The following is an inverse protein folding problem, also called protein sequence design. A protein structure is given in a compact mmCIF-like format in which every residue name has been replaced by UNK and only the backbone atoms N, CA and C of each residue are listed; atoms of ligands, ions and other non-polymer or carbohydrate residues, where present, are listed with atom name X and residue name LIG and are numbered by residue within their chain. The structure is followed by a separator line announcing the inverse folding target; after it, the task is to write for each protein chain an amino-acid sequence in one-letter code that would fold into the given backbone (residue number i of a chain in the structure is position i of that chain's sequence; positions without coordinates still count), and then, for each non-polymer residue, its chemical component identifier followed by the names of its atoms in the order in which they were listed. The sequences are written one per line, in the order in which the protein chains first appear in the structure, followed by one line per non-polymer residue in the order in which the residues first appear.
data_IF_737821666668
#
_entry.id   IF_737821666668
#
_cell.length_a   1.000
_cell.length_b   1.000
_cell.length_c   1.000
_cell.angle_alpha   90.00
_cell.angle_beta   90.00
_cell.angle_gamma   90.00
#
_symmetry.space_group_name_H-M   'P 1'
#
loop_
_entity.id
_entity.type
_entity.pdbx_description
1 polymer ?
#
# COMPACT_ATOMS: atom_id res chain seq x y z
N UNK A 1 -38.00 -6.48 -29.23
CA UNK A 1 -36.13 -6.35 -28.84
C UNK A 1 -36.36 -4.44 -28.72
N UNK A 2 -36.06 -3.68 -27.02
CA UNK A 2 -36.29 -2.69 -26.59
C UNK A 2 -34.77 -1.98 -26.83
N UNK A 3 -34.16 -1.31 -28.06
CA UNK A 3 -33.16 -0.47 -28.18
C UNK A 3 -33.42 0.46 -26.96
N UNK A 4 -32.78 0.30 -25.74
CA UNK A 4 -32.83 0.99 -24.75
C UNK A 4 -31.13 2.04 -25.03
N UNK A 5 -31.84 3.00 -25.54
CA UNK A 5 -30.67 4.20 -25.64
C UNK A 5 -30.51 5.17 -24.56
N UNK A 6 -29.27 4.59 -23.86
CA UNK A 6 -28.51 4.89 -23.06
C UNK A 6 -28.79 6.73 -23.15
N UNK A 7 -28.95 7.22 -22.18
CA UNK A 7 -29.68 8.77 -22.18
C UNK A 7 -28.29 9.61 -21.36
N UNK A 8 -28.16 11.06 -22.04
CA UNK A 8 -27.50 11.40 -21.71
C UNK A 8 -27.81 12.30 -19.90
N UNK A 9 -28.74 11.56 -19.47
CA UNK A 9 -28.96 11.83 -17.97
C UNK A 9 -28.12 10.66 -17.58
N UNK A 10 -28.08 9.29 -18.22
CA UNK A 10 -27.59 8.11 -16.95
C UNK A 10 -26.12 8.60 -17.08
N UNK A 11 -25.07 9.50 -17.74
CA UNK A 11 -24.17 9.67 -18.09
C UNK A 11 -23.96 11.20 -17.14
N UNK A 12 -24.36 12.03 -16.97
CA UNK A 12 -24.40 13.15 -16.36
C UNK A 12 -23.29 13.08 -15.12
N UNK A 13 -23.59 12.36 -13.97
CA UNK A 13 -22.81 12.13 -12.92
C UNK A 13 -20.79 11.62 -13.37
N UNK A 14 -20.95 11.30 -14.48
CA UNK A 14 -18.91 11.10 -15.26
C UNK A 14 -18.98 11.76 -16.47
N UNK A 15 -19.97 13.21 -16.96
CA UNK A 15 -19.61 14.12 -17.62
C UNK A 15 -18.69 15.28 -17.22
N UNK A 16 -18.58 15.67 -15.43
CA UNK A 16 -17.94 16.57 -15.32
C UNK A 16 -16.74 15.59 -15.47
N UNK A 17 -15.79 16.87 -16.29
CA UNK A 17 -14.07 17.61 -16.16
C UNK A 17 -13.49 17.01 -15.55
N UNK A 18 -14.14 17.73 -13.68
CA UNK A 18 -13.64 17.53 -12.64
C UNK A 18 -13.39 15.83 -12.11
N UNK A 19 -14.27 15.07 -12.21
CA UNK A 19 -13.85 13.56 -12.06
C UNK A 19 -13.03 12.57 -12.38
N UNK A 20 -13.08 13.54 -13.94
CA UNK A 20 -12.43 12.57 -15.22
C UNK A 20 -11.12 13.23 -14.91
N UNK A 21 -10.65 14.04 -15.49
CA UNK A 21 -9.20 14.55 -14.87
C UNK A 21 -8.31 15.35 -13.73
N UNK A 22 -9.42 15.94 -12.83
CA UNK A 22 -8.51 16.66 -11.64
C UNK A 22 -8.42 15.77 -10.92
N UNK A 23 -9.46 14.97 -10.41
CA UNK A 23 -8.66 13.34 -8.94
C UNK A 23 -7.72 12.62 -9.84
N UNK A 24 -7.85 12.38 -10.83
CA UNK A 24 -6.25 11.52 -10.94
C UNK A 24 -5.09 12.50 -11.04
N UNK A 25 -5.02 13.45 -11.27
CA UNK A 25 -4.02 14.85 -11.17
C UNK A 25 -3.77 15.12 -10.21
N UNK A 26 -4.51 15.36 -8.84
CA UNK A 26 -4.18 15.33 -8.02
C UNK A 26 -3.60 14.40 -7.11
N UNK A 27 -4.45 13.10 -7.04
CA UNK A 27 -3.98 11.85 -6.69
C UNK A 27 -2.22 11.98 -6.92
N UNK A 28 -2.16 11.99 -8.33
CA UNK A 28 -0.26 11.55 -9.02
C UNK A 28 0.17 12.89 -8.51
N UNK A 29 -0.25 13.70 -8.46
CA UNK A 29 0.31 14.72 -7.48
C UNK A 29 0.73 14.84 -6.40
N UNK A 30 -0.04 14.45 -5.31
CA UNK A 30 0.35 14.18 -4.00
C UNK A 30 0.97 12.92 -4.07
N UNK A 31 0.87 12.17 -4.41
CA UNK A 31 1.71 10.93 -4.90
C UNK A 31 3.25 10.94 -4.97
N UNK A 32 3.41 11.69 -6.14
CA UNK A 32 4.58 12.28 -6.59
C UNK A 32 5.35 13.02 -5.59
N UNK A 33 4.92 14.37 -4.64
CA UNK A 33 5.55 14.86 -4.11
C UNK A 33 5.62 14.18 -2.54
N UNK A 34 4.76 13.40 -2.14
CA UNK A 34 5.17 12.26 -1.08
C UNK A 34 6.67 11.08 -1.59
N UNK A 35 6.18 10.81 -2.49
CA UNK A 35 7.60 9.94 -3.37
C UNK A 35 9.05 10.77 -3.15
N UNK A 36 8.88 11.90 -3.79
CA UNK A 36 10.03 13.17 -3.77
C UNK A 36 10.40 12.77 -2.21
N UNK A 37 9.86 13.30 -1.59
CA UNK A 37 10.13 13.80 -0.04
C UNK A 37 11.04 12.28 0.51
N UNK A 38 10.33 10.61 0.48
CA UNK A 38 10.85 9.78 0.54
C UNK A 38 11.86 9.34 0.28
N UNK A 39 12.36 9.38 -1.35
CA UNK A 39 13.44 9.61 -2.15
C UNK A 39 14.72 10.46 -1.28
N UNK A 40 14.53 11.48 -1.00
CA UNK A 40 14.89 12.24 -0.37
C UNK A 40 16.08 11.59 1.24
N UNK A 41 15.01 11.23 2.10
CA UNK A 41 15.09 10.61 3.09
C UNK A 41 15.95 8.96 3.00
N UNK A 42 15.38 8.42 1.88
CA UNK A 42 16.56 7.24 1.17
C UNK A 42 17.45 7.13 1.16
N UNK A 43 17.88 8.64 0.59
CA UNK A 43 19.06 9.07 -0.01
C UNK A 43 19.84 9.30 1.26
N UNK A 44 19.31 10.20 2.35
CA UNK A 44 19.74 10.28 3.43
C UNK A 44 20.26 9.39 4.26
N UNK A 45 18.99 8.40 4.66
CA UNK A 45 19.23 6.76 5.20
C UNK A 45 20.46 6.20 4.70
N UNK A 46 20.99 6.12 3.43
CA UNK A 46 21.99 5.15 3.00
C UNK A 46 22.64 5.92 2.86
N UNK A 47 22.86 7.47 3.43
CA UNK A 47 24.38 7.59 2.83
C UNK A 47 24.63 8.03 4.12
N UNK A 48 23.94 7.91 5.67
CA UNK A 48 24.33 7.76 7.06
C UNK A 48 24.69 6.32 7.47
N UNK A 49 23.78 5.22 6.35
CA UNK A 49 24.44 3.47 6.83
C UNK A 49 25.51 3.23 5.96
N UNK A 50 25.84 3.98 5.24
CA UNK A 50 27.29 4.06 4.19
C UNK A 50 28.58 4.29 5.41
N UNK A 51 28.13 5.92 5.59
CA UNK A 51 29.26 6.00 6.66
C UNK A 51 29.96 5.48 8.10
N UNK A 52 28.82 4.60 8.52
CA UNK A 52 28.64 4.12 9.51
C UNK A 52 29.04 2.95 9.70
N UNK A 53 30.78 2.38 9.75
CA UNK A 53 30.95 1.06 9.51
C UNK A 53 31.01 -0.04 10.56
N UNK A 54 30.59 0.66 12.01
CA UNK A 54 30.67 -0.39 13.32
C UNK A 54 29.26 -0.86 13.33
N UNK A 55 28.85 -0.94 12.74
CA UNK A 55 27.23 -1.18 13.18
C UNK A 55 27.22 -3.15 12.78
N UNK A 56 27.16 -3.91 13.82
CA UNK A 56 26.58 -5.28 13.34
C UNK A 56 25.63 -5.24 12.38
N UNK A 57 25.62 -6.39 11.19
CA UNK A 57 24.02 -6.13 10.69
C UNK A 57 23.71 -5.04 9.84
N UNK A 58 24.78 -4.04 9.20
CA UNK A 58 24.77 -3.29 8.36
C UNK A 58 24.14 -3.73 7.25
N UNK A 59 24.63 -4.98 6.57
CA UNK A 59 24.17 -5.31 4.93
C UNK A 59 22.82 -6.16 5.40
N UNK A 60 22.37 -5.88 6.35
CA UNK A 60 21.32 -6.64 6.18
C UNK A 60 20.02 -5.34 5.99
N UNK A 61 20.20 -4.57 7.32
CA UNK A 61 19.47 -3.04 7.32
C UNK A 61 19.77 -2.16 5.60
N UNK A 62 20.80 -2.56 4.94
CA UNK A 62 21.05 -1.98 3.53
C UNK A 62 19.77 -2.58 2.82
N UNK A 63 20.22 -3.74 2.70
CA UNK A 63 19.27 -5.20 1.90
C UNK A 63 17.78 -3.97 2.43
N UNK A 64 17.09 -4.15 3.14
CA UNK A 64 16.22 -4.19 4.03
C UNK A 64 15.36 -2.08 3.11
N UNK A 65 16.48 -1.70 3.46
CA UNK A 65 16.35 -0.17 3.17
C UNK A 65 15.87 0.11 1.61
N UNK A 66 17.08 -0.37 0.59
CA UNK A 66 17.14 -0.70 -0.85
C UNK A 66 15.88 -1.62 -1.13
N UNK A 67 15.50 -2.98 -0.87
CA UNK A 67 14.49 -3.61 -1.34
C UNK A 67 13.29 -2.71 -1.08
N UNK A 68 12.87 -2.06 0.04
CA UNK A 68 11.59 -1.20 0.35
C UNK A 68 11.65 -0.09 -0.55
N UNK A 69 12.58 0.43 -1.06
CA UNK A 69 13.07 1.66 -2.18
C UNK A 69 12.24 1.38 -3.41
N UNK A 70 13.48 0.09 -3.85
CA UNK A 70 12.78 -0.18 -5.26
C UNK A 70 11.36 -1.08 -5.25
N UNK A 71 10.69 -1.67 -3.98
CA UNK A 71 9.10 -1.85 -3.90
C UNK A 71 8.43 -0.92 -4.51
N UNK A 72 8.35 0.18 -3.22
CA UNK A 72 7.85 1.53 -3.54
C UNK A 72 7.95 1.97 -4.98
N UNK A 73 8.88 2.09 -4.80
CA UNK A 73 9.22 2.78 -6.69
C UNK A 73 8.48 1.48 -7.83
N UNK A 74 8.29 0.24 -7.57
CA UNK A 74 8.21 -0.24 -8.53
C UNK A 74 6.32 0.08 -8.11
N UNK A 75 5.88 0.15 -7.20
CA UNK A 75 4.27 0.31 -6.82
C UNK A 75 4.17 1.86 -7.54
N UNK A 76 4.70 2.77 -7.30
CA UNK A 76 4.65 3.87 -8.06
C UNK A 76 4.68 3.86 -9.47
N UNK A 77 5.47 3.11 -10.12
CA UNK A 77 5.22 2.93 -11.09
C UNK A 77 4.22 2.39 -12.03
N UNK A 78 3.79 1.15 -11.20
CA UNK A 78 2.60 0.58 -11.38
C UNK A 78 0.68 1.62 -11.65
N UNK A 79 1.51 2.67 -10.58
CA UNK A 79 0.17 3.02 -10.20
C UNK A 79 -0.53 3.86 -10.97
N UNK A 80 0.98 4.97 -11.30
CA UNK A 80 0.99 5.98 -12.19
C UNK A 80 0.70 5.28 -13.43
N UNK A 81 1.31 4.09 -14.17
CA UNK A 81 0.55 2.96 -15.64
C UNK A 81 -1.18 2.58 -15.50
N UNK A 82 -1.47 2.88 -14.36
CA UNK A 82 -2.87 2.35 -14.19
C UNK A 82 -3.95 3.56 -14.04
N UNK A 83 -3.64 4.53 -13.51
CA UNK A 83 -4.53 6.01 -13.98
C UNK A 83 -4.03 6.58 -14.95
N UNK A 84 -2.65 6.41 -15.80
CA UNK A 84 -2.64 7.28 -17.30
C UNK A 84 -3.15 5.90 -18.46
N UNK A 85 -3.63 4.70 -18.11
CA UNK A 85 -4.52 3.51 -19.18
C UNK A 85 -6.32 4.26 -19.00
N UNK A 86 -6.53 4.14 -17.50
CA UNK A 86 -7.78 4.43 -17.70
C UNK A 86 -8.18 5.86 -17.57
N UNK A 87 -7.47 6.92 -17.47
CA UNK A 87 -7.53 8.38 -18.06
C UNK A 87 -7.10 8.29 -19.91
N UNK A 88 -6.39 7.47 -20.38
CA UNK A 88 -6.56 7.69 -21.82
C UNK A 88 -7.58 7.37 -22.52
N UNK A 89 -8.07 5.74 -21.86
CA UNK A 89 -8.67 5.15 -22.44
C UNK A 89 -10.99 5.71 -22.34
N UNK A 90 -11.01 6.52 -20.95
CA UNK A 90 -12.07 7.73 -20.63
C UNK A 90 -12.22 8.75 -21.58
N UNK A 91 -11.08 9.33 -21.99
CA UNK A 91 -10.82 10.44 -22.85
C UNK A 91 -11.48 9.77 -24.17
N UNK A 92 -10.59 8.86 -24.79
CA UNK A 92 -10.94 8.03 -26.16
C UNK A 92 -12.38 7.63 -26.06
N UNK A 93 -13.22 7.12 -25.25
CA UNK A 93 -14.34 7.21 -24.94
C UNK A 93 -15.47 8.16 -24.94
N UNK A 94 -15.17 9.13 -24.51
CA UNK A 94 -15.79 10.97 -23.59
C UNK A 94 -15.66 11.32 -25.70
N UNK A 95 -14.72 11.40 -26.18
CA UNK A 95 -14.07 11.67 -27.44
C UNK A 95 -15.05 11.22 -28.77
N UNK A 96 -15.26 9.80 -28.92
CA UNK A 96 -16.04 9.48 -29.54
C UNK A 96 -17.34 9.00 -29.69
N UNK A 97 -17.64 9.00 -28.32
CA UNK A 97 -18.83 8.67 -27.90
C UNK A 97 -19.26 7.51 -28.15
N UNK A 98 -18.56 6.35 -27.73
CA UNK A 98 -18.56 5.21 -27.83
C UNK A 98 -19.02 4.45 -26.32
N UNK A 99 -20.50 5.30 -26.25
CA UNK A 99 -20.90 4.68 -24.70
C UNK A 99 -20.55 3.20 -24.78
N UNK A 100 -21.10 2.31 -25.21
CA UNK A 100 -20.59 0.97 -25.56
C UNK A 100 -19.20 0.25 -25.31
N UNK A 101 -18.60 0.41 -25.61
CA UNK A 101 -17.57 0.64 -25.31
C UNK A 101 -16.73 1.05 -24.15
N UNK A 102 -17.44 2.31 -23.40
CA UNK A 102 -17.05 2.63 -21.80
C UNK A 102 -17.79 1.48 -21.24
N UNK A 103 -19.15 1.52 -20.97
CA UNK A 103 -19.85 0.26 -20.44
C UNK A 103 -19.33 -0.94 -20.94
N UNK A 104 -18.63 -1.35 -21.33
CA UNK A 104 -17.85 -2.87 -21.69
C UNK A 104 -16.67 -2.83 -20.97
N UNK A 105 -16.43 -1.79 -20.74
CA UNK A 105 -14.80 -1.52 -20.15
C UNK A 105 -15.55 -0.89 -18.29
N UNK A 106 -16.18 -0.64 -17.99
CA UNK A 106 -17.00 -0.78 -16.76
C UNK A 106 -17.01 -2.09 -16.11
N UNK A 107 -17.96 -2.88 -16.75
CA UNK A 107 -18.13 -4.42 -16.90
C UNK A 107 -16.74 -5.40 -16.58
N UNK A 108 -16.09 -5.62 -17.36
CA UNK A 108 -15.22 -6.33 -17.67
C UNK A 108 -13.97 -5.71 -18.04
N UNK A 109 -12.46 -5.25 -17.32
CA UNK A 109 -11.51 -5.38 -17.26
C UNK A 109 -10.66 -6.14 -16.69
N UNK A 110 -9.69 -6.96 -17.58
CA UNK A 110 -9.02 -8.04 -17.26
C UNK A 110 -7.13 -7.17 -16.90
N UNK A 111 -6.98 -6.23 -17.45
CA UNK A 111 -6.19 -5.21 -17.95
C UNK A 111 -6.28 -4.51 -15.97
N UNK A 112 -7.45 -3.96 -15.59
CA UNK A 112 -6.99 -3.19 -14.58
C UNK A 112 -7.35 -4.39 -13.34
N UNK A 113 -7.49 -5.53 -13.46
CA UNK A 113 -7.79 -6.58 -12.60
C UNK A 113 -6.45 -7.26 -12.20
N UNK A 114 -5.91 -7.37 -13.40
CA UNK A 114 -4.13 -7.57 -13.59
C UNK A 114 -3.26 -7.13 -12.76
N UNK A 115 -3.41 -5.50 -13.29
CA UNK A 115 -2.58 -4.44 -12.40
C UNK A 115 -3.22 -4.36 -10.83
N UNK A 116 -4.03 -4.51 -10.73
CA UNK A 116 -4.51 -4.22 -9.02
C UNK A 116 -3.78 -5.51 -8.31
N UNK A 117 -4.35 -7.14 -9.13
CA UNK A 117 -3.50 -7.80 -8.34
C UNK A 117 -1.61 -7.47 -8.54
N UNK A 118 -1.33 -7.13 -9.03
CA UNK A 118 0.98 -6.80 -8.99
C UNK A 118 0.26 -5.59 -7.60
N UNK A 119 -0.38 -4.86 -7.67
CA UNK A 119 -0.51 -3.95 -6.80
C UNK A 119 -0.45 -4.33 -5.16
N UNK A 120 -1.55 -5.23 -5.27
CA UNK A 120 -2.00 -5.93 -4.37
C UNK A 120 -0.81 -6.89 -3.55
N UNK A 121 0.31 -7.37 -4.75
CA UNK A 121 1.23 -8.50 -4.24
C UNK A 121 2.60 -7.53 -3.91
N UNK A 122 2.81 -6.48 -4.66
CA UNK A 122 3.57 -5.75 -4.28
C UNK A 122 3.55 -4.67 -2.87
N UNK A 123 2.31 -4.65 -2.57
CA UNK A 123 1.52 -3.60 -0.89
C UNK A 123 2.21 -4.67 0.31
N UNK A 124 1.79 -6.03 -0.54
CA UNK A 124 2.05 -7.36 0.69
C UNK A 124 3.40 -7.45 1.23
N UNK A 125 4.37 -7.25 -0.02
CA UNK A 125 6.03 -7.54 -0.01
C UNK A 125 6.20 -6.53 0.88
N UNK A 126 5.98 -5.06 0.61
CA UNK A 126 6.39 -3.77 0.96
C UNK A 126 6.55 -3.81 2.82
N UNK A 127 4.89 -4.41 3.25
CA UNK A 127 4.65 -4.36 4.23
C UNK A 127 5.21 -5.42 5.03
N UNK A 128 5.71 -6.83 4.44
CA UNK A 128 6.23 -7.98 4.92
C UNK A 128 7.56 -7.35 5.09
N UNK A 129 8.79 -6.68 4.40
CA UNK A 129 9.80 -5.72 4.81
C UNK A 129 9.42 -4.81 5.90
N UNK A 130 9.27 -4.03 5.44
CA UNK A 130 8.84 -3.34 6.94
C UNK A 130 8.87 -3.79 8.66
N UNK A 131 7.77 -4.75 8.42
CA UNK A 131 7.54 -5.63 9.85
C UNK A 131 8.88 -6.82 9.65
N UNK A 132 9.66 -6.86 8.80
CA UNK A 132 10.75 -7.75 9.35
C UNK A 132 11.32 -7.13 10.01
N UNK A 133 12.06 -5.54 9.01
CA UNK A 133 12.90 -4.95 9.57
C UNK A 133 12.75 -4.01 11.29
N UNK A 134 11.82 -3.79 11.20
CA UNK A 134 11.19 -3.67 12.57
C UNK A 134 11.14 -4.86 13.91
N UNK A 135 10.88 -6.16 13.35
CA UNK A 135 10.96 -7.37 14.17
C UNK A 135 12.43 -7.35 14.63
N UNK A 136 13.23 -7.48 13.50
CA UNK A 136 14.90 -7.39 13.63
C UNK A 136 15.30 -6.60 15.02
N UNK A 137 14.99 -5.16 14.35
CA UNK A 137 15.42 -4.14 15.76
C UNK A 137 15.21 -4.62 16.68
N UNK A 138 14.03 -4.87 17.15
CA UNK A 138 13.14 -5.19 18.59
C UNK A 138 13.70 -6.85 18.88
N UNK A 139 14.45 -7.51 18.09
CA UNK A 139 14.83 -9.08 18.50
C UNK A 139 16.35 -8.33 19.03
N UNK A 140 16.83 -7.71 18.33
CA UNK A 140 17.97 -7.17 18.59
C UNK A 140 18.45 -6.25 20.41
N UNK A 141 17.70 -5.57 20.50
CA UNK A 141 16.92 -4.72 21.57
C UNK A 141 17.12 -5.74 22.48
N UNK A 142 15.42 -6.37 22.72
CA UNK A 142 15.01 -7.14 23.56
C UNK A 142 16.05 -8.68 24.09
N UNK A 143 17.69 -8.73 23.48
CA UNK A 143 18.45 -9.75 23.62
C UNK A 143 18.19 -10.92 23.96
N UNK A 144 16.64 -11.43 22.39
CA UNK A 144 16.28 -12.62 22.86
C UNK A 144 15.55 -13.39 23.69
N UNK A 145 14.25 -12.14 24.57
CA UNK A 145 13.04 -12.68 25.19
C UNK A 145 12.47 -13.07 24.30
N UNK A 146 12.15 -14.23 24.15
CA UNK A 146 11.60 -14.74 23.15
C UNK A 146 9.66 -14.64 23.54
N UNK A 147 9.27 -14.18 25.04
CA UNK A 147 7.92 -14.41 25.32
C UNK A 147 6.87 -13.04 24.82
N UNK A 148 8.28 -11.80 24.53
CA UNK A 148 7.46 -10.73 23.58
C UNK A 148 7.24 -10.83 22.52
N UNK A 149 8.46 -11.56 21.34
CA UNK A 149 8.16 -11.83 20.34
C UNK A 149 7.49 -12.50 19.44
N UNK A 150 7.10 -13.59 20.48
CA UNK A 150 5.57 -14.71 20.01
C UNK A 150 4.26 -13.71 19.45
N UNK A 151 3.66 -13.38 20.67
CA UNK A 151 2.46 -12.98 20.40
C UNK A 151 2.79 -11.45 19.27
N UNK A 152 3.82 -10.25 18.68
CA UNK A 152 3.88 -10.01 17.48
C UNK A 152 4.05 -10.53 16.50
N UNK A 153 4.78 -11.43 15.91
CA UNK A 153 4.66 -12.33 14.73
C UNK A 153 3.01 -13.04 14.90
N UNK A 154 2.56 -13.31 15.79
CA UNK A 154 1.06 -13.61 15.93
C UNK A 154 0.85 -12.43 15.09
N UNK A 155 0.57 -11.27 15.83
CA UNK A 155 -0.71 -10.28 15.24
C UNK A 155 -0.20 -9.74 13.56
N UNK A 156 1.00 -9.68 13.51
CA UNK A 156 1.76 -9.44 12.25
C UNK A 156 1.44 -10.86 11.06
N UNK A 157 1.04 -11.72 11.73
CA UNK A 157 0.72 -13.08 10.94
C UNK A 157 -0.74 -12.76 10.55
N UNK A 158 -1.57 -12.58 11.68
CA UNK A 158 -3.06 -12.47 11.31
C UNK A 158 -3.38 -11.64 10.39
N UNK A 159 -2.60 -10.14 10.53
CA UNK A 159 -2.47 -8.79 9.66
C UNK A 159 -2.36 -9.42 8.15
N UNK A 160 -1.27 -9.98 7.71
CA UNK A 160 -1.18 -10.81 6.51
C UNK A 160 -2.08 -11.41 5.57
N UNK A 161 -2.86 -12.04 7.08
CA UNK A 161 -3.86 -13.04 6.37
C UNK A 161 -4.73 -12.07 6.23
N UNK A 162 -5.40 -11.40 7.15
CA UNK A 162 -6.60 -10.30 6.51
C UNK A 162 -6.21 -9.64 5.16
N UNK A 163 -5.35 -9.51 5.34
CA UNK A 163 -4.81 -8.19 3.83
C UNK A 163 -5.06 -9.47 2.78
N UNK A 164 -4.61 -10.36 2.82
CA UNK A 164 -4.73 -11.11 1.47
C UNK A 164 -6.42 -11.93 1.33
N UNK A 165 -6.91 -11.84 2.20
CA UNK A 165 -8.39 -11.58 2.48
C UNK A 165 -9.07 -10.46 1.65
N UNK A 166 -8.84 -9.59 2.32
CA UNK A 166 -9.35 -8.44 1.93
C UNK A 166 -8.90 -8.21 0.13
N UNK A 167 -7.62 -8.06 -0.16
CA UNK A 167 -6.93 -8.25 -2.01
C UNK A 167 -7.82 -9.22 -2.54
N UNK A 168 -7.86 -10.25 -2.68
CA UNK A 168 -8.86 -11.11 -2.68
C UNK A 168 -10.17 -11.08 -2.89
N UNK A 169 -10.87 -10.30 -2.13
CA UNK A 169 -12.35 -9.78 -1.72
C UNK A 169 -12.08 -8.50 -3.16
N UNK A 170 -11.83 -7.28 -3.18
CA UNK A 170 -11.45 -6.28 -4.22
C UNK A 170 -11.23 -6.82 -5.52
N UNK A 171 -10.42 -7.82 -5.83
CA UNK A 171 -9.98 -8.49 -6.99
C UNK A 171 -11.31 -9.27 -7.64
N UNK A 172 -12.04 -9.94 -6.90
CA UNK A 172 -12.95 -11.12 -6.80
C UNK A 172 -14.25 -10.07 -7.25
N UNK A 173 -14.55 -8.50 -6.77
CA UNK A 173 -15.69 -7.70 -6.50
C UNK A 173 -15.66 -6.76 -7.55
N UNK A 174 -14.30 -6.43 -8.12
CA UNK A 174 -13.59 -5.56 -9.13
C UNK A 174 -14.21 -6.10 -10.77
N UNK A 175 -13.75 -7.69 -10.73
CA UNK A 175 -13.32 -8.67 -11.88
C UNK A 175 -14.90 -8.46 -12.95
N UNK A 176 -16.35 -8.24 -11.94
CA UNK A 176 -17.37 -8.05 -12.90
C UNK A 176 -18.34 -6.95 -12.23
N UNK A 177 -18.42 -5.73 -12.55
CA UNK A 177 -18.89 -4.61 -11.70
C UNK A 177 -20.27 -4.66 -11.92
N UNK A 178 -21.03 -5.71 -13.50
CA UNK A 178 -22.41 -5.83 -13.92
C UNK A 178 -23.18 -6.93 -12.94
N UNK A 179 -22.63 -7.62 -11.79
CA UNK A 179 -23.18 -8.70 -11.04
C UNK A 179 -23.16 -8.02 -9.77
N UNK A 180 -24.81 -7.67 -9.04
CA UNK A 180 -24.89 -6.70 -7.80
C UNK A 180 -24.63 -7.43 -7.02
N UNK A 181 -24.22 -9.18 -7.02
CA UNK A 181 -23.49 -9.42 -5.81
C UNK A 181 -21.97 -9.43 -5.52
N UNK A 182 -21.57 -8.90 -6.49
CA UNK A 182 -20.25 -8.15 -6.11
C UNK A 182 -20.10 -6.83 -5.66
N UNK A 183 -20.68 -6.44 -5.70
CA UNK A 183 -20.87 -5.21 -5.64
C UNK A 183 -20.68 -4.93 -3.96
N UNK A 184 -21.26 -5.91 -2.84
CA UNK A 184 -21.26 -6.05 -1.97
C UNK A 184 -19.73 -6.87 -1.36
N UNK A 185 -19.36 -7.67 -2.27
CA UNK A 185 -18.04 -8.38 -1.81
C UNK A 185 -17.08 -6.99 -1.91
N UNK A 186 -16.72 -6.55 -2.94
CA UNK A 186 -16.19 -4.94 -2.94
C UNK A 186 -15.99 -3.72 -1.92
N UNK A 187 -17.13 -3.95 -1.78
CA UNK A 187 -17.29 -2.75 -0.52
C UNK A 187 -16.71 -3.33 1.22
N UNK A 188 -16.86 -4.57 1.00
CA UNK A 188 -16.53 -5.21 2.28
C UNK A 188 -15.16 -5.41 1.99
N UNK A 189 -14.35 -5.93 1.05
CA UNK A 189 -13.42 -6.17 1.10
C UNK A 189 -12.57 -4.76 0.99
N UNK A 190 -13.27 -3.03 0.68
CA UNK A 190 -12.60 -2.30 1.02
C UNK A 190 -12.06 -1.68 2.47
N UNK A 191 -13.05 -2.00 3.12
CA UNK A 191 -13.41 -1.76 4.49
C UNK A 191 -12.80 -2.49 5.30
N UNK A 192 -12.46 -3.88 4.70
CA UNK A 192 -11.19 -4.61 5.43
C UNK A 192 -10.20 -3.91 5.00
N UNK A 193 -9.46 -3.54 4.11
CA UNK A 193 -8.40 -3.11 3.41
C UNK A 193 -7.92 -1.39 4.65
N UNK A 194 -8.81 -0.96 4.45
CA UNK A 194 -9.01 0.53 5.27
C UNK A 194 -8.72 0.08 6.79
N UNK A 195 -9.58 -1.35 7.64
CA UNK A 195 -8.70 -1.24 9.09
C UNK A 195 -8.05 -2.11 9.19
N UNK A 196 -7.42 -2.98 7.98
CA UNK A 196 -5.96 -3.55 7.99
C UNK A 196 -5.12 -2.30 8.07
N UNK A 197 -5.14 -1.33 7.00
CA UNK A 197 -3.84 0.09 7.53
C UNK A 197 -4.19 0.42 8.57
N UNK A 198 -5.15 0.75 9.01
CA UNK A 198 -5.35 1.10 10.55
C UNK A 198 -4.45 0.69 11.73
N UNK A 199 -4.97 -0.31 11.44
CA UNK A 199 -4.30 -1.47 12.49
C UNK A 199 -3.04 -1.67 12.31
N UNK A 200 -2.29 -1.83 11.20
CA UNK A 200 -0.71 -1.78 11.34
C UNK A 200 -0.38 -0.55 11.46
N UNK A 201 -0.39 0.69 11.20
CA UNK A 201 -0.04 1.54 11.69
C UNK A 201 -0.24 2.05 13.20
N UNK A 202 -1.02 0.88 13.71
CA UNK A 202 -1.25 0.77 15.09
C UNK A 202 0.23 0.25 15.66
N UNK A 203 -0.03 -1.15 15.13
CA UNK A 203 1.53 -1.94 15.74
C UNK A 203 2.51 -1.49 15.41
N UNK A 204 2.90 -0.76 14.28
CA UNK A 204 3.90 0.16 13.87
C UNK A 204 4.77 1.06 15.06
N UNK A 205 3.77 2.26 15.99
CA UNK A 205 3.29 3.51 16.69
C UNK A 205 3.45 2.40 18.22
N UNK A 206 2.97 1.20 18.27
CA UNK A 206 3.28 0.40 19.47
C UNK A 206 4.72 0.21 19.65
N UNK A 207 5.45 -0.62 18.44
CA UNK A 207 6.49 -1.18 18.05
C UNK A 207 7.78 -0.29 18.80
N UNK A 208 7.37 0.96 17.88
CA UNK A 208 8.47 1.98 17.89
C UNK A 208 8.19 2.87 19.22
N UNK A 209 7.42 2.67 20.18
CA UNK A 209 7.14 3.43 21.62
C UNK A 209 7.91 1.86 22.89
N UNK A 210 7.40 0.89 22.54
CA UNK A 210 7.84 -0.03 23.10
C UNK A 210 9.37 0.36 22.92
N UNK A 211 9.96 -0.02 21.84
CA UNK A 211 11.70 -0.05 22.01
C UNK A 211 12.31 1.43 22.06
N UNK A 212 11.55 2.73 22.31
CA UNK A 212 11.93 3.64 22.63
C UNK A 212 12.29 3.90 24.49
N UNK A 213 10.90 3.00 24.58
CA UNK A 213 10.88 3.42 26.11
C UNK A 213 11.89 2.13 27.06
N UNK A 214 12.11 1.38 26.44
CA UNK A 214 13.00 0.03 27.14
C UNK A 214 14.49 0.34 26.84
N UNK A 215 14.66 1.14 25.92
CA UNK A 215 16.00 1.38 25.41
C UNK A 215 16.57 2.70 26.42
N UNK A 216 15.93 3.36 26.85
CA UNK A 216 15.48 4.58 28.08
C UNK A 216 16.00 3.66 29.25
N UNK A 217 15.12 2.51 30.02
CA UNK A 217 14.96 2.06 30.59
C UNK A 217 16.25 1.61 31.22
N UNK A 218 17.16 0.84 29.55
CA UNK A 218 18.79 0.34 29.85
C UNK A 218 19.57 0.97 30.23
N UNK A 219 19.15 2.25 29.42
CA UNK A 219 20.41 3.23 29.74
C UNK A 219 19.91 3.91 31.04
N UNK A 220 18.85 4.03 32.14
CA UNK A 220 19.48 4.71 33.05
C UNK A 220 19.85 3.58 33.92
N UNK A 221 19.30 1.86 33.92
CA UNK A 221 20.01 1.25 34.74
C UNK A 221 21.45 1.17 34.48
N UNK A 222 22.14 1.13 33.45
CA UNK A 222 23.63 1.43 33.18
C UNK A 222 24.30 2.78 33.67
N UNK A 223 23.85 3.74 34.08
CA UNK A 223 24.32 4.75 34.89
C UNK A 223 24.04 4.70 36.11
N UNK A 224 23.01 3.68 36.96
CA UNK A 224 22.54 3.62 37.89
C UNK A 224 23.59 2.80 38.43
N UNK A 225 24.37 1.44 37.70
CA UNK A 225 25.91 0.78 38.41
C UNK A 225 26.94 1.01 38.18
N UNK A 226 27.24 2.74 37.44
CA UNK A 226 28.79 3.20 37.43
C UNK A 226 28.57 4.51 38.49
N UNK A 227 27.76 4.13 39.42
CA UNK A 227 28.04 5.50 40.73
C UNK A 227 27.72 4.80 41.54
#
# INVERSE_FOLDING_TARGET
MSNSSITEEDIAPFDSTTIILVWPLVDLTIMFYVYGIYTVLFIISLHILIRQQDRPNRVLYMFFTIALFILTSALIVLETFGYAYETTLLFKFTKNQDWASFLAYLYHNEAITIISGFEQILQLCLVTIADLMLLHRCYVIWGSSKWIVFPFVFIMFSLAICEIVASAFVVIGSSNTADPAKAPIFTQGNTMDTAFWLAEMGVHIILTLLTGQFWQICENLKLTYFL
#
